data_IF_540674377524
#
_entry.id   IF_540674377524
#
_cell.length_a   1.000
_cell.length_b   1.000
_cell.length_c   1.000
_cell.angle_alpha   90.00
_cell.angle_beta   90.00
_cell.angle_gamma   90.00
#
_symmetry.space_group_name_H-M   'P 1'
#
loop_
_entity.id
_entity.type
_entity.pdbx_description
1 polymer ?
#
# COMPACT_ATOMS: atom_id res chain seq x y z
N UNK A 1 19.53 1.36 -2.44
CA UNK A 1 19.05 2.90 -1.82
C UNK A 1 16.95 2.43 -2.09
N UNK A 2 16.26 2.22 -1.31
CA UNK A 2 14.88 2.48 -0.78
C UNK A 2 14.62 3.67 -1.85
N UNK A 3 13.94 3.28 -2.60
CA UNK A 3 12.96 4.07 -3.98
C UNK A 3 11.69 4.75 -2.97
N UNK A 4 11.78 6.36 -3.02
CA UNK A 4 10.87 6.67 -2.62
C UNK A 4 9.11 6.85 -3.80
N UNK A 5 8.12 6.78 -2.96
CA UNK A 5 6.78 6.53 -3.94
C UNK A 5 6.14 7.90 -4.15
N UNK A 6 6.75 8.90 -3.37
CA UNK A 6 6.22 10.27 -3.51
C UNK A 6 5.18 10.42 -2.60
N UNK A 7 4.10 9.77 -1.58
CA UNK A 7 3.34 9.78 -0.93
C UNK A 7 3.21 11.05 0.03
N UNK A 8 4.51 11.50 0.55
CA UNK A 8 4.24 12.06 1.97
C UNK A 8 3.36 12.97 2.17
N UNK A 9 2.79 13.26 3.08
CA UNK A 9 2.03 14.55 3.29
C UNK A 9 0.59 14.30 2.40
N UNK A 10 0.23 12.56 2.41
CA UNK A 10 -1.15 12.35 1.55
C UNK A 10 -1.52 11.84 2.93
N UNK A 11 -3.34 12.30 3.03
CA UNK A 11 -3.90 11.70 4.14
C UNK A 11 -4.49 10.48 3.85
N UNK A 12 -5.03 9.35 4.02
CA UNK A 12 -5.39 8.21 4.00
C UNK A 12 -7.07 8.93 4.49
N UNK A 13 -7.70 8.75 3.35
CA UNK A 13 -9.00 8.69 3.32
C UNK A 13 -10.08 8.24 3.78
N UNK A 14 -10.10 6.72 3.25
CA UNK A 14 -10.61 5.81 3.57
C UNK A 14 -10.23 4.20 3.31
N UNK A 15 -10.12 3.17 4.63
CA UNK A 15 -9.63 2.01 4.14
C UNK A 15 -11.06 1.10 4.11
N UNK A 16 -11.06 0.16 2.55
CA UNK A 16 -11.45 -1.17 2.99
C UNK A 16 -11.19 -2.21 2.09
N UNK A 17 -11.64 -2.73 2.71
CA UNK A 17 -11.66 -4.40 2.61
C UNK A 17 -12.47 -5.18 1.69
N UNK A 18 -12.07 -5.70 0.34
CA UNK A 18 -13.05 -6.69 -0.77
C UNK A 18 -12.31 -7.64 -0.98
N UNK A 19 -12.72 -8.50 -0.94
CA UNK A 19 -12.64 -10.07 -1.52
C UNK A 19 -11.34 -10.17 -0.67
N UNK A 20 -10.02 -10.75 -1.37
CA UNK A 20 -8.37 -10.74 -1.20
C UNK A 20 -8.08 -9.38 -1.24
N UNK A 21 -8.47 -8.09 -1.24
CA UNK A 21 -7.73 -6.82 -1.71
C UNK A 21 -8.16 -6.15 -0.43
N UNK A 22 -7.06 -5.20 0.04
CA UNK A 22 -7.10 -4.35 1.05
C UNK A 22 -6.50 -3.11 0.55
N UNK A 23 -7.97 -1.99 0.10
CA UNK A 23 -7.91 -0.58 -0.21
C UNK A 23 -7.60 0.26 0.53
N UNK A 24 -6.62 1.30 0.50
CA UNK A 24 -6.19 2.59 0.91
C UNK A 24 -6.35 3.73 0.12
N UNK A 25 -7.26 4.55 0.32
CA UNK A 25 -7.45 5.21 -0.54
C UNK A 25 -6.51 6.75 -0.14
N UNK A 26 -6.29 7.19 -0.73
CA UNK A 26 -5.24 8.50 -0.24
C UNK A 26 -6.07 10.16 -0.69
N UNK A 27 -5.75 11.12 -0.35
CA UNK A 27 -5.94 12.40 -0.40
C UNK A 27 -5.35 12.39 -1.68
N UNK A 28 -6.39 13.40 -2.50
CA UNK A 28 -6.10 13.68 -4.03
C UNK A 28 -5.81 12.82 -4.96
N UNK A 29 -6.54 11.68 -4.83
CA UNK A 29 -6.72 10.85 -6.18
C UNK A 29 -5.97 9.25 -6.08
N UNK A 30 -4.78 9.64 -5.02
CA UNK A 30 -3.88 8.31 -5.09
C UNK A 30 -4.74 7.17 -4.40
N UNK A 31 -3.77 6.07 -4.42
CA UNK A 31 -4.28 4.79 -4.15
C UNK A 31 -3.12 3.70 -3.45
N UNK A 32 -3.05 2.77 -2.56
CA UNK A 32 -2.58 1.59 -2.12
C UNK A 32 -3.59 0.73 -2.29
N UNK A 33 -3.38 -0.32 -2.85
CA UNK A 33 -3.43 -2.00 -2.65
C UNK A 33 -2.80 -2.66 -2.22
N UNK A 34 -3.63 -3.44 -1.27
CA UNK A 34 -2.28 -4.96 -0.72
C UNK A 34 -3.28 -6.23 -0.42
N UNK A 35 -2.60 -6.95 -1.45
CA UNK A 35 -3.40 -8.41 -1.60
C UNK A 35 -2.51 -9.51 -1.09
N UNK A 36 -1.43 -8.86 -0.59
CA UNK A 36 -0.49 -10.17 0.24
C UNK A 36 -0.36 -9.53 1.54
N UNK A 37 -0.11 -10.66 2.62
CA UNK A 37 0.12 -10.68 4.09
C UNK A 37 0.88 -8.97 4.49
N UNK A 38 0.25 -8.20 5.22
CA UNK A 38 0.81 -6.52 5.62
C UNK A 38 1.22 -7.41 7.43
N UNK A 39 2.23 -6.29 7.87
CA UNK A 39 2.44 -5.82 9.40
C UNK A 39 1.89 -4.61 9.33
N UNK A 40 1.02 -4.21 10.35
CA UNK A 40 0.58 -3.19 11.13
C UNK A 40 0.90 -3.17 12.41
N UNK A 41 2.50 -2.18 12.77
CA UNK A 41 3.11 -2.44 13.93
C UNK A 41 3.77 -3.84 14.20
N UNK A 42 2.92 -4.32 15.15
CA UNK A 42 3.38 -6.00 15.71
C UNK A 42 2.22 -6.82 15.23
N UNK A 43 1.05 -6.41 14.46
CA UNK A 43 0.06 -7.28 14.24
C UNK A 43 0.51 -7.61 12.51
N UNK A 44 0.31 -8.98 12.34
CA UNK A 44 0.07 -9.65 11.31
C UNK A 44 -1.09 -9.28 10.67
N UNK A 45 -1.70 -9.48 9.19
CA UNK A 45 -3.27 -9.37 8.78
C UNK A 45 -3.12 -10.28 7.37
N UNK A 46 -3.70 -10.52 7.31
CA UNK A 46 -3.42 -11.62 5.58
C UNK A 46 -5.24 -10.54 4.86
N UNK A 47 -5.11 -10.20 3.51
CA UNK A 47 -6.24 -9.36 3.26
C UNK A 47 -6.81 -10.85 2.35
N UNK A 48 -6.24 -12.08 1.99
CA UNK A 48 -6.03 -13.26 1.59
C UNK A 48 -7.44 -14.37 2.98
N UNK A 49 -6.78 -13.99 3.91
CA UNK A 49 -7.41 -15.29 4.89
C UNK A 49 -7.94 -14.58 5.98
N UNK A 50 -7.99 -13.38 6.70
CA UNK A 50 -8.32 -12.82 7.92
C UNK A 50 -9.90 -12.11 7.28
N UNK A 51 -10.70 -12.61 8.40
CA UNK A 51 -12.33 -11.99 7.96
C UNK A 51 -11.57 -10.34 8.48
N UNK A 52 -13.17 -9.74 7.54
CA UNK A 52 -12.90 -8.21 7.21
C UNK A 52 -13.15 -7.44 8.49
N UNK A 53 -13.90 -8.31 9.78
CA UNK A 53 -13.88 -7.78 11.23
C UNK A 53 -12.33 -7.13 11.83
N UNK A 54 -11.20 -8.16 11.38
CA UNK A 54 -9.90 -8.48 12.21
C UNK A 54 -8.63 -7.65 11.48
N UNK A 55 -9.63 -6.45 10.46
CA UNK A 55 -8.90 -5.20 10.07
C UNK A 55 -9.29 -4.00 10.79
N UNK A 56 -9.21 -4.02 12.03
CA UNK A 56 -9.46 -2.98 13.29
C UNK A 56 -8.15 -2.28 13.21
N UNK A 57 -6.88 -2.50 13.21
CA UNK A 57 -6.10 -2.25 13.45
C UNK A 57 -5.80 -0.83 11.83
N UNK A 58 -5.56 -1.72 10.63
CA UNK A 58 -5.59 -1.31 9.50
C UNK A 58 -6.65 -0.12 9.44
N UNK A 59 -7.93 0.15 9.61
CA UNK A 59 -9.31 1.06 9.66
C UNK A 59 -9.00 2.20 10.51
N UNK A 60 -8.06 2.16 11.50
CA UNK A 60 -7.33 3.36 11.69
C UNK A 60 -6.95 4.12 11.37
N UNK A 61 -6.08 3.72 10.54
CA UNK A 61 -5.16 4.59 9.39
C UNK A 61 -6.22 5.21 8.65
N UNK A 62 -7.01 6.00 8.59
CA UNK A 62 -8.07 6.41 7.80
C UNK A 62 -7.77 7.83 8.78
N UNK A 63 -8.05 8.66 8.34
CA UNK A 63 -7.51 10.43 8.60
C UNK A 63 -5.89 10.81 9.26
N UNK A 64 -5.14 9.36 9.12
CA UNK A 64 -4.10 9.45 9.21
C UNK A 64 -2.92 10.34 8.11
N UNK A 65 -1.53 10.69 8.39
CA UNK A 65 -0.58 11.50 7.05
C UNK A 65 0.26 10.53 6.87
N UNK A 66 0.73 10.04 6.10
CA UNK A 66 1.62 9.68 5.67
C UNK A 66 3.25 10.64 5.81
N UNK A 67 3.94 10.01 6.16
CA UNK A 67 5.01 10.92 6.74
C UNK A 67 6.66 10.28 5.46
N UNK A 68 6.11 9.28 5.23
CA UNK A 68 7.55 8.51 4.47
C UNK A 68 6.67 7.00 3.81
N UNK A 69 7.21 7.17 2.60
CA UNK A 69 6.63 6.17 1.69
C UNK A 69 7.54 5.11 1.16
N UNK A 70 8.52 4.23 0.98
CA UNK A 70 9.25 3.61 0.21
C UNK A 70 9.20 2.06 0.19
N UNK A 71 10.10 1.79 -1.30
CA UNK A 71 10.19 0.70 -1.60
C UNK A 71 11.85 0.25 -1.34
N UNK A 72 12.46 -0.80 -0.35
CA UNK A 72 13.39 -1.27 -0.78
C UNK A 72 13.88 -2.32 -2.17
N UNK A 73 15.03 -2.73 -2.02
CA UNK A 73 15.64 -3.30 -2.93
C UNK A 73 14.52 -4.65 -3.66
N UNK A 74 13.89 -5.04 -2.76
CA UNK A 74 13.22 -6.62 -2.74
C UNK A 74 12.23 -6.57 -3.04
N UNK A 75 11.54 -5.13 -2.85
CA UNK A 75 9.79 -4.97 -3.02
C UNK A 75 9.20 -4.68 -1.92
N UNK A 76 9.47 -4.60 -0.34
CA UNK A 76 9.23 -4.71 0.07
C UNK A 76 8.71 -2.73 0.90
N UNK A 77 7.46 -2.85 0.83
CA UNK A 77 6.79 -1.49 0.86
C UNK A 77 6.84 -0.94 2.57
N UNK A 78 7.37 0.46 2.75
CA UNK A 78 6.95 0.46 4.05
C UNK A 78 6.78 2.29 3.55
N UNK A 79 4.98 1.95 4.69
CA UNK A 79 4.85 3.38 5.16
C UNK A 79 4.99 3.23 6.39
N UNK A 80 5.19 4.88 6.71
CA UNK A 80 5.61 5.07 7.97
C UNK A 80 4.68 6.52 7.82
N UNK A 81 3.65 6.57 9.14
CA UNK A 81 2.61 7.43 9.51
C UNK A 81 3.13 8.58 9.84
N UNK A 82 2.52 9.72 10.17
CA UNK A 82 2.74 10.61 11.27
C UNK A 82 2.54 10.76 12.73
N UNK A 83 2.05 9.61 12.78
CA UNK A 83 1.36 9.34 14.49
C UNK A 83 2.51 8.43 14.98
N UNK A 84 3.46 7.76 13.94
CA UNK A 84 4.53 6.60 14.20
C UNK A 84 3.86 5.46 13.93
N UNK A 85 2.54 5.32 13.27
CA UNK A 85 2.02 3.84 12.70
C UNK A 85 2.99 3.26 11.99
N UNK A 86 3.65 2.11 11.63
CA UNK A 86 4.61 1.47 10.98
C UNK A 86 3.20 0.28 9.71
N UNK A 87 3.52 0.38 8.61
CA UNK A 87 2.60 -0.53 7.72
C UNK A 87 3.79 -1.38 6.67
N UNK A 88 3.88 -2.45 7.07
CA UNK A 88 5.20 -2.94 5.83
C UNK A 88 4.21 -3.99 5.17
N UNK A 89 4.77 -4.14 3.84
CA UNK A 89 4.31 -5.43 2.77
C UNK A 89 5.36 -6.00 2.10
N UNK A 90 5.37 -7.12 2.42
CA UNK A 90 6.33 -7.89 1.60
C UNK A 90 6.55 -8.75 0.63
N UNK A 91 7.36 -8.86 -0.57
CA UNK A 91 6.72 -8.85 -1.53
C UNK A 91 6.50 -11.03 -1.47
N UNK A 92 5.30 -10.80 -2.11
CA UNK A 92 4.63 -12.27 -2.74
C UNK A 92 5.28 -13.14 -3.29
N UNK A 93 6.11 -14.38 -3.24
CA UNK A 93 6.86 -15.21 -4.38
C UNK A 93 5.74 -15.47 -5.80
N UNK A 94 4.16 -15.98 -5.25
CA UNK A 94 3.42 -16.05 -6.37
C UNK A 94 2.52 -14.92 -6.99
N UNK A 95 2.45 -13.69 -6.03
CA UNK A 95 1.11 -12.49 -6.49
C UNK A 95 2.02 -11.16 -6.09
N UNK A 96 1.14 -10.45 -6.97
CA UNK A 96 1.31 -8.99 -6.72
C UNK A 96 1.10 -8.69 -5.44
N UNK A 97 1.97 -8.31 -4.54
CA UNK A 97 2.18 -8.33 -2.87
C UNK A 97 0.98 -6.59 -2.98
N UNK A 98 1.83 -5.74 -3.60
CA UNK A 98 1.03 -4.23 -3.64
C UNK A 98 0.75 -3.48 -4.91
N UNK A 99 -0.04 -2.50 -5.00
CA UNK A 99 0.56 -1.29 -5.98
C UNK A 99 0.19 -0.22 -5.78
N UNK A 100 0.74 0.88 -6.12
CA UNK A 100 0.31 2.33 -5.58
C UNK A 100 -0.32 3.13 -7.30
N UNK A 101 -1.11 3.49 -7.05
CA UNK A 101 -1.79 4.29 -8.21
C UNK A 101 -2.06 5.58 -8.08
N UNK A 102 -1.69 6.44 -9.20
CA UNK A 102 -1.59 7.77 -8.88
C UNK A 102 -3.05 8.48 -9.55
N UNK A 103 -3.23 9.79 -9.46
CA UNK A 103 -4.04 10.78 -10.50
C UNK A 103 -3.79 10.57 -11.67
N UNK A 104 -2.75 10.60 -12.11
CA UNK A 104 -2.48 10.47 -13.64
C UNK A 104 -2.64 9.43 -14.30
N UNK A 105 -2.96 7.96 -13.66
CA UNK A 105 -3.32 6.97 -14.10
C UNK A 105 -1.83 6.05 -13.88
N UNK A 106 -0.76 6.94 -13.09
CA UNK A 106 0.46 5.91 -13.80
C UNK A 106 -0.14 4.78 -12.49
N UNK A 107 1.17 3.88 -12.42
CA UNK A 107 0.80 3.02 -11.65
C UNK A 107 2.49 2.01 -11.14
N UNK A 108 2.41 1.62 -10.05
CA UNK A 108 3.50 0.86 -9.49
C UNK A 108 3.34 -0.37 -8.93
N UNK A 109 3.50 -1.16 -9.00
CA UNK A 109 3.39 -2.35 -8.78
C UNK A 109 4.77 -3.26 -8.39
N UNK A 110 4.44 -4.36 -7.22
CA UNK A 110 5.13 -5.08 -6.70
C UNK A 110 5.07 -6.40 -7.10
N UNK A 111 5.65 -7.17 -8.57
CA UNK A 111 5.97 -8.15 -9.01
C UNK A 111 5.74 -9.40 -8.14
N UNK A 112 5.10 -10.43 -8.31
CA UNK A 112 5.43 -11.66 -7.77
C UNK A 112 7.04 -11.94 -7.68
N UNK A 113 7.74 -12.82 -6.29
CA UNK A 113 8.84 -12.53 -6.15
C UNK A 113 9.63 -11.54 -5.69
N UNK A 114 9.39 -10.17 -6.17
CA UNK A 114 9.61 -8.81 -5.77
C UNK A 114 10.00 -8.20 -6.78
N UNK A 115 10.65 -6.83 -6.74
CA UNK A 115 11.09 -5.84 -7.74
C UNK A 115 9.91 -5.48 -8.05
N UNK A 116 10.14 -4.11 -8.74
CA UNK A 116 9.00 -2.92 -9.14
C UNK A 116 9.00 -3.18 -10.99
N UNK A 117 7.32 -3.38 -11.36
CA UNK A 117 7.01 -2.67 -12.53
C UNK A 117 6.49 -1.18 -12.29
N UNK A 118 6.63 -0.26 -13.51
CA UNK A 118 6.16 1.02 -13.37
C UNK A 118 5.47 1.02 -14.97
N UNK A 119 4.22 2.11 -14.98
CA UNK A 119 3.23 1.98 -16.25
C UNK A 119 3.55 3.63 -15.85
N UNK A 120 3.40 4.48 -17.17
CA UNK A 120 3.71 5.89 -17.37
C UNK A 120 1.78 5.49 -17.69
N UNK A 121 1.16 6.84 -17.51
CA UNK A 121 -0.13 7.72 -17.31
C UNK A 121 -0.52 6.85 -19.30
N UNK A 122 -1.55 6.41 -19.25
CA UNK A 122 -2.48 6.22 -20.67
C UNK A 122 -2.20 7.26 -21.66
N UNK A 123 -2.21 8.07 -22.80
CA UNK A 123 -2.03 8.93 -23.73
C UNK A 123 -3.28 9.57 -23.31
N UNK A 124 -3.23 10.98 -23.27
CA UNK A 124 -4.45 11.86 -23.35
C UNK A 124 -5.12 11.26 -24.56
N UNK A 125 -6.95 11.02 -24.26
CA UNK A 125 -7.46 11.16 -25.30
C UNK A 125 -7.87 12.04 -25.92
#
# INVERSE_FOLDING_TARGET
MATDLDLRGRAVVSVAKYDYTLWLKLMGGYGITIESPLTIDDVVLSPQDDPVGEFGPVRRLAGLTIEKATVDKIGTLQVHFRDGTRLVVEPDPHYEAWNVSRPDGSLIVCRPGGGLSRWAPPPER
#
